data_IF_605702159934
#
_entry.id   IF_605702159934
#
_cell.length_a   1.000
_cell.length_b   1.000
_cell.length_c   1.000
_cell.angle_alpha   90.00
_cell.angle_beta   90.00
_cell.angle_gamma   90.00
#
_symmetry.space_group_name_H-M   'P 1'
#
loop_
_entity.id
_entity.type
_entity.pdbx_description
1 polymer ?
#
# COMPACT_ATOMS: atom_id res chain seq x y z
N UNK A 1 -11.46 -1.45 0.64
CA UNK A 1 -12.60 -0.64 0.75
C UNK A 1 -13.18 -2.24 0.24
N UNK A 2 -14.21 -3.03 0.64
CA UNK A 2 -14.32 -4.22 0.22
C UNK A 2 -15.17 -4.43 -0.78
N UNK A 3 -15.60 -3.14 -1.75
CA UNK A 3 -16.39 -3.28 -3.01
C UNK A 3 -17.76 -3.97 -2.57
N UNK A 4 -18.82 -4.21 -1.21
CA UNK A 4 -19.37 -4.39 -1.46
C UNK A 4 -20.87 -2.95 -1.39
N UNK A 5 -21.89 -3.65 -1.70
CA UNK A 5 -22.97 -2.07 -1.84
C UNK A 5 -23.56 -1.55 -0.65
N UNK A 6 -23.27 -0.11 -0.17
CA UNK A 6 -23.67 0.50 0.95
C UNK A 6 -24.91 -0.42 1.97
N UNK A 7 -25.83 -1.02 0.68
CA UNK A 7 -27.11 -1.35 1.61
C UNK A 7 -26.84 -3.04 2.12
N UNK A 8 -26.06 -3.56 2.30
CA UNK A 8 -25.78 -5.01 1.86
C UNK A 8 -25.75 -5.21 3.52
N UNK A 9 -26.53 -5.83 4.61
CA UNK A 9 -26.53 -6.27 5.69
C UNK A 9 -25.11 -6.82 6.11
N UNK A 10 -24.27 -6.49 6.65
CA UNK A 10 -22.75 -6.96 6.87
C UNK A 10 -23.19 -7.94 8.70
N UNK A 11 -23.40 -9.23 8.39
CA UNK A 11 -23.57 -9.43 9.75
C UNK A 11 -21.88 -9.63 10.23
N UNK A 12 -21.68 -9.52 11.78
CA UNK A 12 -20.44 -9.58 12.09
C UNK A 12 -20.13 -10.95 12.92
N UNK A 13 -19.52 -12.36 12.65
CA UNK A 13 -19.07 -12.55 12.79
C UNK A 13 -18.60 -13.65 14.15
N UNK A 14 -17.71 -11.87 14.35
CA UNK A 14 -17.09 -12.03 15.79
C UNK A 14 -18.05 -12.46 17.02
N UNK A 15 -18.20 -13.43 17.43
CA UNK A 15 -18.66 -13.50 18.51
C UNK A 15 -17.27 -14.23 19.47
N UNK A 16 -17.53 -12.92 20.96
CA UNK A 16 -16.77 -12.06 21.59
C UNK A 16 -16.02 -13.47 22.39
N UNK A 17 -14.79 -13.61 21.81
CA UNK A 17 -13.95 -14.33 22.33
C UNK A 17 -13.42 -13.52 23.90
N UNK A 18 -13.61 -13.76 24.40
CA UNK A 18 -13.54 -13.25 25.97
C UNK A 18 -11.80 -13.16 26.30
N UNK A 19 -10.88 -14.16 25.21
CA UNK A 19 -9.59 -14.18 25.44
C UNK A 19 -8.76 -13.21 24.01
N UNK A 20 -9.14 -11.94 23.94
CA UNK A 20 -8.19 -11.47 23.42
C UNK A 20 -7.05 -11.12 24.47
N UNK A 21 -6.32 -12.29 24.18
CA UNK A 21 -4.47 -12.25 24.91
C UNK A 21 -3.77 -11.38 23.91
N UNK A 22 -3.27 -10.46 23.87
CA UNK A 22 -2.24 -9.86 23.18
C UNK A 22 -0.89 -11.00 22.37
N UNK A 23 -1.13 -10.98 21.37
CA UNK A 23 -0.43 -11.77 20.87
C UNK A 23 0.49 -10.86 20.12
N UNK A 24 2.04 -10.45 21.70
CA UNK A 24 3.02 -9.67 21.61
C UNK A 24 3.49 -10.17 20.12
N UNK A 25 3.69 -9.51 19.63
CA UNK A 25 5.02 -9.75 18.19
C UNK A 25 6.09 -10.38 19.14
N UNK A 26 6.56 -11.68 18.88
CA UNK A 26 7.89 -12.07 19.23
C UNK A 26 8.63 -11.12 18.92
N UNK A 27 9.46 -11.31 19.88
CA UNK A 27 10.62 -9.84 19.32
C UNK A 27 11.32 -10.08 18.43
N UNK A 28 11.11 -10.94 16.99
CA UNK A 28 11.67 -10.98 16.03
C UNK A 28 11.71 -9.46 15.06
N UNK A 29 13.45 -9.23 15.03
CA UNK A 29 13.26 -7.67 14.36
C UNK A 29 12.81 -8.09 13.10
N UNK A 30 11.54 -7.15 12.68
CA UNK A 30 10.93 -7.21 11.30
C UNK A 30 11.55 -7.19 10.41
N UNK A 31 11.86 -8.13 9.40
CA UNK A 31 12.86 -8.11 8.15
C UNK A 31 12.22 -7.34 6.98
N UNK A 32 13.30 -6.12 7.15
CA UNK A 32 12.42 -5.01 6.28
C UNK A 32 12.39 -5.18 4.52
N UNK A 33 13.49 -5.97 4.20
CA UNK A 33 13.73 -6.37 3.24
C UNK A 33 12.63 -7.89 2.86
N UNK A 34 11.88 -8.11 3.78
CA UNK A 34 10.71 -9.25 3.46
C UNK A 34 9.89 -8.33 3.23
N UNK A 35 9.44 -7.33 3.85
CA UNK A 35 8.13 -5.91 3.93
C UNK A 35 8.64 -5.23 2.14
N UNK A 36 9.54 -5.22 1.57
CA UNK A 36 9.73 -4.16 0.53
C UNK A 36 9.26 -5.62 -0.58
N UNK A 37 9.89 -7.21 -0.31
CA UNK A 37 9.30 -7.40 -1.32
C UNK A 37 7.93 -8.04 -1.44
N UNK A 38 7.24 -7.77 0.02
CA UNK A 38 5.61 -8.13 -0.37
C UNK A 38 5.11 -6.96 -0.76
N UNK A 39 5.52 -5.64 -0.79
CA UNK A 39 4.69 -4.93 -1.13
C UNK A 39 4.49 -4.19 -1.84
N UNK A 40 2.95 -4.30 -2.99
CA UNK A 40 3.16 -3.79 -4.46
C UNK A 40 3.84 -2.56 -5.16
N UNK A 41 3.55 -1.51 -4.02
CA UNK A 41 4.11 -0.45 -4.05
C UNK A 41 5.33 0.19 -4.49
N UNK A 42 6.53 -0.68 -3.59
CA UNK A 42 8.20 -0.90 -3.97
C UNK A 42 8.13 -2.02 -5.34
N UNK A 43 7.32 -3.02 -5.99
CA UNK A 43 7.46 -3.75 -6.93
C UNK A 43 7.15 -2.71 -7.93
N UNK A 44 5.93 -1.81 -7.99
CA UNK A 44 6.02 -1.05 -8.97
C UNK A 44 7.20 -0.09 -9.18
N UNK A 45 7.72 0.58 -8.18
CA UNK A 45 8.51 1.73 -8.15
C UNK A 45 9.82 1.27 -8.91
N UNK A 46 10.20 -0.04 -8.46
CA UNK A 46 11.27 -0.72 -9.11
C UNK A 46 11.03 -1.22 -10.57
N UNK A 47 10.00 -1.20 -11.08
CA UNK A 47 9.59 -1.60 -12.55
C UNK A 47 9.78 -0.14 -13.32
N UNK A 48 9.18 0.58 -12.51
CA UNK A 48 9.28 2.10 -12.92
C UNK A 48 10.77 2.73 -13.07
N UNK A 49 11.74 2.54 -12.55
CA UNK A 49 13.09 2.63 -12.57
C UNK A 49 13.67 1.76 -13.74
N UNK A 50 13.20 0.31 -13.87
CA UNK A 50 13.69 -0.15 -15.05
C UNK A 50 13.53 0.68 -16.19
N UNK A 51 12.24 1.00 -16.54
CA UNK A 51 11.64 1.77 -17.36
C UNK A 51 12.30 2.80 -18.15
N UNK A 52 12.75 3.65 -17.39
CA UNK A 52 13.31 4.76 -17.23
C UNK A 52 15.04 4.92 -17.33
N UNK A 53 15.30 3.64 -16.93
CA UNK A 53 16.93 2.85 -17.68
C UNK A 53 16.51 2.68 -19.04
N UNK A 54 15.54 1.93 -18.95
CA UNK A 54 15.39 1.81 -20.49
C UNK A 54 15.30 2.55 -21.49
N UNK A 55 14.39 4.04 -21.29
CA UNK A 55 14.26 5.04 -21.88
C UNK A 55 15.57 5.86 -22.47
N UNK A 56 16.41 5.99 -20.81
CA UNK A 56 17.84 6.08 -21.78
C UNK A 56 18.49 5.72 -22.91
N UNK A 57 18.02 4.07 -23.30
CA UNK A 57 18.88 3.44 -24.50
C UNK A 57 17.87 3.63 -25.29
N UNK A 58 16.88 4.34 -25.17
CA UNK A 58 15.29 4.51 -26.33
C UNK A 58 16.16 5.79 -26.62
N UNK A 59 16.44 6.79 -26.35
CA UNK A 59 17.01 7.71 -25.93
C UNK A 59 18.39 8.00 -27.16
N UNK A 60 18.86 6.93 -26.67
CA UNK A 60 20.05 6.82 -27.18
C UNK A 60 20.29 6.19 -28.90
N UNK A 61 19.33 5.57 -28.83
CA UNK A 61 19.24 4.30 -30.03
C UNK A 61 18.63 5.14 -31.22
N UNK A 62 17.86 6.59 -30.73
CA UNK A 62 17.26 7.76 -32.01
C UNK A 62 18.97 8.52 -32.56
N UNK A 63 19.93 8.40 -31.78
CA UNK A 63 20.95 8.81 -32.87
C UNK A 63 22.09 8.23 -33.40
N UNK A 64 21.43 6.80 -33.27
CA UNK A 64 22.48 5.17 -34.21
C UNK A 64 21.64 4.99 -35.08
N UNK A 65 22.52 4.60 -36.43
CA UNK A 65 22.20 4.25 -37.11
C UNK A 65 20.34 3.19 -37.32
N UNK A 66 19.61 3.71 -37.83
CA UNK A 66 18.40 2.31 -37.97
C UNK A 66 18.01 1.84 -39.22
N UNK A 67 17.54 0.78 -39.03
CA UNK A 67 17.52 -0.40 -40.34
C UNK A 67 15.66 -0.75 -40.50
N UNK A 68 15.40 0.14 -41.07
CA UNK A 68 14.09 -0.77 -41.18
C UNK A 68 13.31 -1.48 -42.76
N UNK A 69 12.56 -2.29 -42.24
CA UNK A 69 12.15 -3.15 -43.40
C UNK A 69 11.04 -2.91 -43.91
N UNK A 70 10.34 -2.71 -44.81
CA UNK A 70 9.19 -2.21 -45.59
C UNK A 70 8.55 -3.18 -46.68
N UNK A 71 7.36 -3.34 -46.41
CA UNK A 71 6.76 -4.19 -47.34
C UNK A 71 4.88 -3.41 -47.89
N UNK A 72 4.80 -3.26 -48.75
CA UNK A 72 3.24 -2.87 -49.19
C UNK A 72 2.80 -3.39 -50.04
N UNK A 73 1.10 -3.88 -50.19
CA UNK A 73 0.80 -4.53 -51.22
C UNK A 73 -0.48 -3.75 -51.39
N UNK A 74 -0.81 -3.06 -52.47
CA UNK A 74 -1.65 -1.66 -53.06
C UNK A 74 -2.31 -2.21 -54.53
N UNK A 75 -3.36 -2.24 -54.15
CA UNK A 75 -4.61 -3.17 -55.36
C UNK A 75 -5.45 -1.01 -55.89
N UNK A 76 -5.54 -1.33 -57.23
CA UNK A 76 -5.93 -0.03 -57.53
C UNK A 76 -6.40 -0.18 -58.96
N UNK A 77 -7.64 0.75 -59.39
CA UNK A 77 -8.50 1.07 -60.64
C UNK A 77 -8.64 2.12 -60.74
N UNK A 78 -7.84 2.83 -62.12
CA UNK A 78 -7.08 1.77 -63.00
C UNK A 78 -5.70 1.56 -62.23
N UNK A 79 -5.10 0.68 -63.21
CA UNK A 79 -3.71 0.10 -62.64
C UNK A 79 -2.50 1.72 -62.69
N UNK A 80 -1.95 1.79 -61.35
CA UNK A 80 -0.72 2.83 -61.42
C UNK A 80 -0.06 2.57 -62.54
N UNK A 81 0.37 1.46 -63.18
CA UNK A 81 1.26 1.10 -64.31
C UNK A 81 0.28 1.16 -65.99
N UNK A 82 -0.91 1.08 -65.95
CA UNK A 82 -1.32 1.50 -67.04
C UNK A 82 -3.04 1.96 -66.85
N UNK A 83 -3.02 3.46 -66.98
CA UNK A 83 -4.11 3.96 -66.47
C UNK A 83 -5.42 3.77 -67.75
N UNK A 84 -4.97 3.14 -68.69
CA UNK A 84 -6.19 3.20 -69.47
C UNK A 84 -6.89 1.54 -69.56
N UNK A 85 -6.53 0.57 -68.43
CA UNK A 85 -6.69 -0.38 -68.48
C UNK A 85 -8.06 -0.41 -66.82
N UNK A 86 -9.28 -0.07 -67.20
CA UNK A 86 -10.48 0.06 -65.62
C UNK A 86 -10.26 -1.30 -64.95
N UNK A 87 -9.30 -1.56 -64.44
CA UNK A 87 -9.13 -3.22 -63.40
C UNK A 87 -8.47 -3.34 -62.51
N UNK A 88 -8.60 -3.70 -61.27
CA UNK A 88 -7.48 -4.26 -60.21
C UNK A 88 -7.01 -4.43 -60.56
N UNK A 89 -5.62 -4.27 -60.24
CA UNK A 89 -4.56 -4.50 -60.56
C UNK A 89 -3.63 -4.76 -59.21
N UNK A 90 -2.95 -5.68 -58.25
CA UNK A 90 -2.45 -5.44 -57.07
C UNK A 90 -0.37 -5.51 -57.49
N UNK A 91 0.18 -4.63 -56.53
CA UNK A 91 1.29 -4.03 -56.88
C UNK A 91 1.65 -4.70 -55.40
N UNK A 92 3.32 -5.19 -55.45
CA UNK A 92 3.70 -5.33 -53.84
C UNK A 92 5.14 -5.07 -54.17
N UNK A 93 5.78 -3.84 -53.56
CA UNK A 93 7.18 -4.00 -52.88
C UNK A 93 7.17 -4.33 -51.78
N UNK A 94 8.89 -4.42 -51.91
CA UNK A 94 9.73 -4.76 -50.51
C UNK A 94 10.80 -3.95 -51.08
N UNK A 95 11.08 -3.36 -49.56
CA UNK A 95 12.20 -2.34 -49.85
C UNK A 95 13.05 -2.63 -48.45
N UNK A 96 14.04 -1.75 -48.28
CA UNK A 96 15.03 -2.30 -46.52
C UNK A 96 15.12 -0.45 -47.06
N UNK A 97 15.07 0.35 -45.70
CA UNK A 97 15.46 1.84 -45.79
C UNK A 97 16.68 1.75 -44.65
N UNK A 98 18.08 2.39 -45.22
CA UNK A 98 19.18 2.84 -43.84
C UNK A 98 18.85 4.51 -43.54
N UNK A 99 18.60 4.38 -42.35
CA UNK A 99 18.89 6.18 -41.78
C UNK A 99 20.00 6.02 -41.05
N UNK A 100 21.13 7.35 -41.59
CA UNK A 100 21.91 7.22 -40.85
C UNK A 100 21.77 8.54 -40.23
N UNK A 101 21.70 9.37 -38.99
CA UNK A 101 21.99 10.70 -38.34
C UNK A 101 23.17 10.99 -38.34
N UNK A 102 23.61 12.28 -39.19
CA UNK A 102 24.75 12.69 -39.08
C UNK A 102 24.93 13.97 -38.26
N UNK A 103 24.33 14.85 -38.13
CA UNK A 103 24.89 15.65 -37.65
C UNK A 103 23.50 16.36 -36.86
N UNK A 104 23.17 16.40 -35.18
CA UNK A 104 22.05 17.18 -34.66
C UNK A 104 23.06 18.18 -33.59
N UNK A 105 24.17 18.79 -33.28
CA UNK A 105 24.69 20.01 -33.01
C UNK A 105 24.35 19.41 -31.52
N UNK A 106 25.01 18.64 -31.34
CA UNK A 106 25.00 18.21 -29.91
C UNK A 106 23.89 17.51 -28.97
N UNK A 107 22.81 18.31 -29.87
CA UNK A 107 21.21 17.44 -28.95
C UNK A 107 21.42 16.61 -28.52
N UNK A 108 21.86 15.12 -28.78
CA UNK A 108 21.75 13.64 -28.22
C UNK A 108 22.15 13.96 -27.06
N UNK A 109 23.71 14.59 -26.62
CA UNK A 109 24.07 14.62 -25.41
C UNK A 109 23.04 15.28 -24.30
N UNK A 110 22.35 15.95 -24.87
CA UNK A 110 21.63 16.75 -23.55
C UNK A 110 20.12 16.26 -23.39
N UNK A 111 19.64 15.23 -24.32
CA UNK A 111 18.44 14.82 -24.16
C UNK A 111 19.31 13.21 -23.57
N UNK A 112 19.71 12.58 -23.88
CA UNK A 112 20.44 11.42 -23.03
C UNK A 112 20.75 11.91 -21.89
N UNK A 113 21.16 13.35 -21.28
CA UNK A 113 21.81 13.84 -19.83
C UNK A 113 20.19 13.66 -19.15
N UNK A 114 19.05 14.90 -20.13
CA UNK A 114 17.94 14.40 -19.63
C UNK A 114 17.48 13.25 -19.06
N UNK A 115 17.57 12.16 -20.49
CA UNK A 115 16.85 11.19 -19.62
C UNK A 115 17.32 10.67 -18.42
N UNK A 116 18.81 10.29 -18.54
CA UNK A 116 19.65 9.80 -17.34
C UNK A 116 19.32 10.47 -16.02
N UNK A 117 18.66 11.89 -15.95
CA UNK A 117 18.19 12.54 -14.74
C UNK A 117 16.90 12.19 -14.41
N UNK A 118 16.17 11.98 -15.34
CA UNK A 118 15.02 11.41 -15.25
C UNK A 118 14.82 9.30 -14.41
N UNK A 119 15.68 9.54 -15.20
CA UNK A 119 15.98 7.56 -14.43
C UNK A 119 16.67 8.06 -13.02
N UNK A 120 17.51 8.82 -12.90
CA UNK A 120 17.91 9.05 -11.47
C UNK A 120 17.07 9.63 -10.94
N UNK A 121 15.48 10.44 -10.80
CA UNK A 121 14.42 11.05 -10.08
C UNK A 121 13.36 9.69 -9.71
N UNK A 122 13.29 8.72 -11.06
CA UNK A 122 12.84 7.62 -10.48
C UNK A 122 13.27 6.58 -9.53
N UNK A 123 14.55 6.75 -9.44
CA UNK A 123 15.21 5.78 -8.30
C UNK A 123 15.20 6.73 -6.85
N UNK A 124 15.22 7.69 -7.23
CA UNK A 124 15.06 8.80 -5.83
C UNK A 124 13.16 8.83 -5.31
N UNK A 125 12.31 8.62 -6.18
CA UNK A 125 11.52 7.72 -5.53
C UNK A 125 10.99 6.72 -5.18
N UNK A 126 11.75 5.72 -5.94
CA UNK A 126 12.34 4.19 -5.26
C UNK A 126 12.41 4.50 -3.29
N UNK A 127 13.65 4.57 -3.83
CA UNK A 127 14.29 5.31 -2.24
C UNK A 127 13.51 5.67 -1.20
N UNK A 128 13.07 6.96 -1.21
CA UNK A 128 11.64 7.51 -0.58
C UNK A 128 11.10 6.59 -0.32
N UNK A 129 10.33 6.00 -1.37
CA UNK A 129 8.89 5.22 -0.72
C UNK A 129 9.73 4.22 0.51
N UNK A 130 10.63 3.41 0.09
CA UNK A 130 11.43 2.66 0.84
C UNK A 130 11.52 2.87 2.63
N UNK A 131 12.12 4.30 2.47
CA UNK A 131 12.30 4.78 3.66
C UNK A 131 11.05 5.79 4.46
N UNK A 132 9.67 6.03 3.76
CA UNK A 132 8.59 5.91 4.06
C UNK A 132 7.94 4.82 4.72
N UNK A 133 8.07 3.65 3.81
CA UNK A 133 7.71 2.03 4.27
C UNK A 133 8.12 2.05 5.60
N UNK A 134 9.71 2.18 5.89
CA UNK A 134 10.27 1.73 7.13
C UNK A 134 10.13 2.56 8.20
N UNK A 135 9.75 3.43 8.35
CA UNK A 135 9.06 4.60 9.15
C UNK A 135 7.67 4.19 9.34
N UNK A 136 6.87 3.73 8.29
CA UNK A 136 5.54 3.19 8.75
C UNK A 136 5.57 2.06 9.69
N UNK A 137 6.44 1.28 9.03
CA UNK A 137 6.87 -0.12 10.08
C UNK A 137 6.75 0.15 11.53
N UNK A 138 8.03 1.00 11.31
CA UNK A 138 8.52 1.20 12.83
C UNK A 138 7.24 1.83 13.72
N UNK A 139 6.80 2.93 13.09
CA UNK A 139 5.44 3.40 13.51
C UNK A 139 4.43 2.60 14.22
N UNK A 140 3.80 1.53 13.22
CA UNK A 140 2.99 0.97 13.44
C UNK A 140 3.10 -0.15 14.97
N UNK A 141 4.52 -0.60 14.71
CA UNK A 141 5.13 -1.92 15.83
C UNK A 141 5.26 -0.96 16.51
N UNK A 142 5.58 0.57 17.13
CA UNK A 142 5.26 1.29 18.41
C UNK A 142 4.29 1.32 18.96
N UNK A 143 3.52 1.26 18.19
CA UNK A 143 1.78 1.40 18.19
C UNK A 143 0.97 0.04 18.84
N UNK A 144 1.53 -0.64 18.22
CA UNK A 144 0.63 -1.96 18.77
C UNK A 144 1.66 -2.25 20.17
N UNK A 145 2.68 -1.60 20.69
CA UNK A 145 3.25 -1.90 21.74
C UNK A 145 2.40 -1.32 23.00
N UNK A 146 1.96 -0.19 22.30
CA UNK A 146 1.43 1.45 23.28
C UNK A 146 0.46 0.87 23.70
N UNK A 147 -0.26 0.33 22.32
CA UNK A 147 -2.02 -0.43 22.41
C UNK A 147 -1.93 -1.16 23.76
N UNK A 148 -1.27 -2.64 23.66
CA UNK A 148 -0.79 -3.47 24.73
C UNK A 148 -0.77 -3.06 25.93
N UNK A 149 0.24 -2.28 26.59
CA UNK A 149 0.33 -1.84 27.47
C UNK A 149 -0.74 -1.00 28.04
N UNK A 150 -1.26 0.15 27.15
CA UNK A 150 -2.60 0.82 27.76
C UNK A 150 -3.74 -0.07 27.94
N UNK A 151 -4.18 -1.71 27.44
CA UNK A 151 -4.89 -2.29 27.84
C UNK A 151 -4.35 -2.96 29.20
N UNK A 152 -3.02 -3.91 29.75
CA UNK A 152 -2.41 -3.72 30.71
C UNK A 152 -3.11 -3.13 31.61
N UNK A 153 -3.28 -1.47 31.56
CA UNK A 153 -3.58 -0.37 32.53
C UNK A 153 -4.72 -0.23 32.47
N UNK A 154 -5.78 -0.40 31.41
CA UNK A 154 -7.61 -0.15 31.35
C UNK A 154 -7.91 -1.46 32.09
N UNK A 155 -7.13 -3.20 31.70
CA UNK A 155 -7.45 -4.04 33.25
C UNK A 155 -7.52 -3.82 34.62
N UNK A 156 -5.94 -3.09 34.93
CA UNK A 156 -6.13 -3.16 36.54
C UNK A 156 -6.72 -1.66 36.96
N UNK A 157 -7.45 -0.59 36.15
CA UNK A 157 -8.09 0.05 36.38
C UNK A 157 -9.45 -0.63 36.81
N UNK A 158 -10.12 -1.46 35.71
CA UNK A 158 -10.67 -1.83 35.65
C UNK A 158 -11.14 -2.88 37.34
N UNK A 159 -10.19 -3.46 37.14
CA UNK A 159 -10.17 -4.64 38.41
C UNK A 159 -10.09 -3.67 39.76
N UNK A 160 -9.50 -2.53 40.12
CA UNK A 160 -9.80 -1.35 41.09
C UNK A 160 -10.83 -0.89 40.95
N UNK A 161 -11.74 -0.67 39.82
CA UNK A 161 -12.87 0.41 39.81
C UNK A 161 -14.10 -1.41 40.74
N UNK A 162 -13.84 -2.22 40.37
CA UNK A 162 -14.95 -3.31 40.65
C UNK A 162 -14.27 -3.81 42.23
N UNK A 163 -13.29 -3.47 42.77
CA UNK A 163 -13.37 -3.57 44.18
C UNK A 163 -13.83 -2.42 45.04
N UNK A 164 -13.65 -0.94 44.37
CA UNK A 164 -13.78 -0.21 45.04
C UNK A 164 -15.64 0.12 45.14
N UNK A 165 -16.29 -0.92 44.08
CA UNK A 165 -17.90 -0.43 43.79
C UNK A 165 -18.12 -1.99 44.73
N UNK A 166 -17.90 -2.85 44.85
CA UNK A 166 -17.77 -4.09 46.08
C UNK A 166 -17.83 -2.95 47.62
N UNK A 167 -16.69 -2.80 47.65
CA UNK A 167 -16.55 -1.70 48.62
C UNK A 167 -17.86 -0.71 49.37
N UNK A 168 -18.48 0.06 48.22
CA UNK A 168 -18.92 0.76 48.23
C UNK A 168 -20.52 0.41 48.52
N UNK A 169 -20.26 -1.14 47.60
CA UNK A 169 -21.75 -1.61 48.04
C UNK A 169 -21.95 -2.31 49.34
N UNK A 170 -21.06 -2.99 50.12
CA UNK A 170 -21.41 -3.50 51.37
C UNK A 170 -21.17 -2.43 52.09
N UNK A 171 -20.51 -0.95 51.91
CA UNK A 171 -20.42 0.01 52.85
C UNK A 171 -22.25 0.95 53.07
N UNK A 172 -23.07 0.92 52.37
CA UNK A 172 -24.02 0.89 52.26
C UNK A 172 -25.10 -0.04 52.48
N UNK A 173 -24.96 -1.30 52.43
CA UNK A 173 -25.96 -2.52 52.68
C UNK A 173 -25.87 -2.03 54.84
N UNK A 174 -24.21 -1.75 55.07
CA UNK A 174 -24.04 -1.85 56.32
C UNK A 174 -24.72 -0.31 57.10
N UNK A 175 -25.12 0.36 56.22
CA UNK A 175 -25.44 1.73 56.20
C UNK A 175 -24.28 3.13 57.37
N UNK A 176 -22.92 2.44 56.57
CA UNK A 176 -21.84 3.48 57.33
C UNK A 176 -21.87 4.56 55.82
N UNK A 177 -22.48 3.65 54.78
CA UNK A 177 -21.78 5.05 53.38
C UNK A 177 -23.13 5.93 52.84
N UNK A 178 -23.18 6.58 52.04
CA UNK A 178 -24.91 7.61 51.27
C UNK A 178 -24.55 6.30 50.21
N UNK A 179 -26.06 6.15 49.87
CA UNK A 179 -26.77 5.65 48.06
C UNK A 179 -25.39 6.69 47.30
N UNK A 180 -25.32 7.73 47.26
CA UNK A 180 -24.49 8.57 46.20
C UNK A 180 -23.32 7.80 46.00
N UNK A 181 -22.47 7.75 47.03
CA UNK A 181 -21.47 6.93 47.01
C UNK A 181 -21.10 5.50 46.42
N UNK A 182 -22.51 4.70 46.32
CA UNK A 182 -22.47 3.80 45.32
C UNK A 182 -22.56 4.05 44.08
N UNK A 183 -23.13 5.24 43.56
CA UNK A 183 -23.54 5.30 42.39
C UNK A 183 -22.49 6.25 41.79
N UNK A 184 -21.61 6.81 42.47
CA UNK A 184 -20.55 7.23 42.19
C UNK A 184 -19.02 5.92 41.69
N UNK A 185 -19.20 5.34 42.75
CA UNK A 185 -18.38 4.26 42.42
C UNK A 185 -18.84 3.18 41.37
N UNK A 186 -20.07 2.86 40.92
CA UNK A 186 -20.52 2.29 40.05
C UNK A 186 -20.56 3.34 38.38
N UNK A 187 -20.32 4.52 38.43
CA UNK A 187 -20.11 5.64 37.63
C UNK A 187 -18.73 5.33 37.10
N UNK A 188 -17.76 5.30 37.55
CA UNK A 188 -16.34 5.20 37.75
C UNK A 188 -15.92 3.53 37.50
N UNK A 189 -16.86 2.53 37.66
CA UNK A 189 -16.81 1.14 37.20
C UNK A 189 -16.91 1.04 35.64
N UNK A 190 -18.59 1.78 34.98
CA UNK A 190 -18.71 1.72 33.78
C UNK A 190 -18.00 2.43 33.06
N UNK A 191 -17.35 3.60 33.56
CA UNK A 191 -16.03 4.26 33.01
C UNK A 191 -15.08 3.33 32.81
N UNK A 192 -14.68 2.64 33.87
CA UNK A 192 -13.09 1.98 33.45
C UNK A 192 -13.48 0.11 32.24
N UNK A 193 -14.89 -0.54 32.34
CA UNK A 193 -15.38 -1.14 31.35
C UNK A 193 -15.40 -0.54 30.25
N UNK A 194 -15.67 0.83 29.74
CA UNK A 194 -16.05 1.35 28.30
C UNK A 194 -14.27 1.60 28.15
N UNK A 195 -13.65 2.16 28.82
CA UNK A 195 -12.02 2.34 28.67
C UNK A 195 -11.49 1.08 28.46
N UNK A 196 -11.65 -0.18 28.91
CA UNK A 196 -10.75 -1.73 28.95
C UNK A 196 -11.58 -2.04 27.22
N UNK A 197 -12.87 -1.96 26.89
CA UNK A 197 -13.51 -1.94 25.64
C UNK A 197 -12.83 -1.21 24.84
N UNK A 198 -12.10 -0.12 24.89
CA UNK A 198 -12.07 0.92 23.42
C UNK A 198 -10.52 0.31 23.65
N UNK A 199 -9.58 -0.17 24.58
CA UNK A 199 -8.30 -0.54 24.83
C UNK A 199 -7.90 -1.74 23.95
N UNK A 200 -9.04 -2.67 24.07
CA UNK A 200 -9.33 -3.95 23.66
C UNK A 200 -9.49 -3.95 21.79
N UNK A 201 -10.13 -2.47 21.23
CA UNK A 201 -10.11 -2.59 19.81
C UNK A 201 -9.23 -1.83 19.16
N UNK A 202 -8.42 -0.91 20.41
CA UNK A 202 -7.10 -0.25 19.77
C UNK A 202 -5.97 -1.35 20.00
N UNK A 203 -5.65 -2.24 20.46
CA UNK A 203 -5.27 -3.56 19.96
C UNK A 203 -5.00 -4.34 18.04
N UNK A 204 -6.51 -4.30 18.74
CA UNK A 204 -7.15 -5.29 17.33
C UNK A 204 -6.84 -4.24 15.77
N UNK A 205 -6.93 -2.87 16.08
CA UNK A 205 -6.66 -1.84 15.20
C UNK A 205 -5.35 -1.64 14.78
N UNK A 206 -4.59 -2.10 15.93
CA UNK A 206 -3.14 -1.57 15.28
C UNK A 206 -2.04 -2.80 15.09
N UNK A 207 -3.02 -3.93 15.21
CA UNK A 207 -2.33 -5.26 14.89
C UNK A 207 -2.67 -5.24 13.35
N UNK A 208 -3.67 -4.72 12.96
CA UNK A 208 -4.28 -4.66 11.73
C UNK A 208 -3.15 -3.51 10.83
N UNK A 209 -2.71 -2.24 11.47
CA UNK A 209 -2.21 -1.81 11.17
C UNK A 209 -0.55 -2.41 10.53
N UNK A 210 -0.28 -2.69 11.74
CA UNK A 210 0.90 -3.32 11.44
C UNK A 210 1.18 -4.64 9.81
N UNK A 211 -0.04 -5.02 10.21
CA UNK A 211 0.01 -6.21 8.76
C UNK A 211 -0.25 -5.91 7.55
N UNK A 212 -1.09 -4.50 7.91
CA UNK A 212 -1.18 -3.67 6.38
C UNK A 212 0.17 -2.93 6.12
N UNK A 213 0.95 -2.38 7.03
CA UNK A 213 2.41 -1.92 6.72
C UNK A 213 3.43 -3.02 6.59
N UNK A 214 3.47 -3.90 6.73
CA UNK A 214 4.31 -5.26 6.70
C UNK A 214 4.00 -5.66 4.97
N UNK A 215 2.65 -5.45 4.89
CA UNK A 215 2.36 -5.98 3.78
C UNK A 215 1.62 -7.44 3.36
N UNK A 216 1.36 -7.73 4.46
CA UNK A 216 0.20 -9.29 5.13
C UNK A 216 -0.89 -9.31 4.98
N UNK A 217 -1.36 -8.16 4.78
CA UNK A 217 -2.76 -7.98 4.67
C UNK A 217 -3.43 -8.66 2.90
N UNK A 218 -3.81 -9.80 3.31
CA UNK A 218 -4.78 -10.54 2.06
C UNK A 218 -6.14 -10.20 2.26
N UNK A 219 -6.48 -9.49 1.25
CA UNK A 219 -7.83 -9.80 1.51
C UNK A 219 -8.68 -11.03 0.33
N UNK A 220 -8.78 -12.17 1.62
CA UNK A 220 -9.13 -13.44 0.75
C UNK A 220 -10.55 -12.71 0.20
N UNK A 221 -10.56 -13.25 -1.01
CA UNK A 221 -12.14 -13.19 -1.70
C UNK A 221 -13.04 -14.62 -1.27
#
# INVERSE_FOLDING_TARGET
LCGLDLSTPVMLTDEQKEDLAPTTPENGAIDINNVYATRPEVRSLELATQIYKQKVNVTRSEYLPSIALMGSYMATNPSVFNSFEKKFKGMWNVGVMVSVPIWHWGEGIYKVKAAKSEARIAQYQLDDAKEKIELQVNQSAFQVNEAAKKLTMAEKNLEKANENLRYATLGFEEGVIPASNVLEAHTAWLSAQSEKIDAQIDVKLTEIYLRKATGELTIDN
#
